data_IF_715385828941
#
_entry.id   IF_715385828941
#
_cell.length_a   1.000
_cell.length_b   1.000
_cell.length_c   1.000
_cell.angle_alpha   90.00
_cell.angle_beta   90.00
_cell.angle_gamma   90.00
#
_symmetry.space_group_name_H-M   'P 1'
#
loop_
_entity.id
_entity.type
_entity.pdbx_description
1 polymer ?
#
# COMPACT_ATOMS: atom_id res chain seq x y z
N UNK A 1 3.90 -14.89 -2.70
CA UNK A 1 3.37 -14.84 -1.33
C UNK A 1 2.34 -14.17 -0.83
N UNK A 2 1.04 -14.62 -0.83
CA UNK A 2 -0.26 -14.18 -0.72
C UNK A 2 -0.13 -13.21 0.67
N UNK A 3 -0.42 -12.20 0.86
CA UNK A 3 -0.81 -11.73 2.17
C UNK A 3 -2.13 -11.90 2.20
N UNK A 4 -2.66 -12.94 3.32
CA UNK A 4 -4.08 -12.89 3.59
C UNK A 4 -4.42 -11.13 4.19
N UNK A 5 -5.59 -11.04 4.16
CA UNK A 5 -6.63 -10.11 4.58
C UNK A 5 -7.87 -10.45 4.14
N UNK A 6 -8.98 -10.83 4.36
CA UNK A 6 -9.72 -11.29 3.92
C UNK A 6 -11.44 -10.08 3.97
N UNK A 7 -11.98 -9.64 3.01
CA UNK A 7 -12.84 -9.09 3.09
C UNK A 7 -14.15 -9.83 3.47
N UNK A 8 -14.47 -10.51 4.57
CA UNK A 8 -15.56 -11.04 4.59
C UNK A 8 -16.32 -10.36 4.29
N UNK A 9 -17.76 -10.82 3.27
CA UNK A 9 -18.96 -10.62 2.30
C UNK A 9 -19.34 -11.78 2.14
N UNK A 10 -19.88 -12.76 2.91
CA UNK A 10 -20.47 -13.22 2.20
C UNK A 10 -22.02 -13.63 2.04
N UNK A 11 -22.54 -12.94 1.22
CA UNK A 11 -23.95 -13.18 0.87
C UNK A 11 -23.90 -13.82 -0.71
N UNK A 12 -24.87 -14.86 -0.48
CA UNK A 12 -25.33 -15.38 -2.19
C UNK A 12 -25.89 -14.01 -2.81
N UNK A 13 -26.04 -13.63 -3.63
CA UNK A 13 -26.60 -12.26 -4.66
C UNK A 13 -27.59 -13.49 -5.32
N UNK A 14 -28.88 -13.18 -5.11
CA UNK A 14 -30.04 -13.51 -5.64
C UNK A 14 -30.34 -13.09 -7.43
N UNK A 15 -30.29 -13.66 -8.65
CA UNK A 15 -30.55 -13.33 -9.49
C UNK A 15 -31.32 -11.79 -9.48
N UNK A 16 -30.86 -10.72 -10.22
CA UNK A 16 -31.56 -9.40 -9.80
C UNK A 16 -32.49 -9.53 -10.92
N UNK A 17 -33.65 -9.38 -11.02
CA UNK A 17 -34.37 -9.52 -12.06
C UNK A 17 -35.24 -7.86 -12.49
N UNK A 18 -35.17 -7.66 -13.46
CA UNK A 18 -35.64 -5.92 -13.95
C UNK A 18 -36.19 -5.02 -13.09
N UNK A 19 -36.11 -4.98 -12.03
CA UNK A 19 -37.39 -4.47 -11.18
C UNK A 19 -36.78 -3.74 -9.29
N UNK A 20 -35.68 -3.76 -9.19
CA UNK A 20 -35.40 -3.40 -7.80
C UNK A 20 -35.01 -2.41 -7.80
N UNK A 21 -35.22 -1.23 -7.39
CA UNK A 21 -34.67 0.30 -6.76
C UNK A 21 -33.16 0.00 -6.30
N UNK A 22 -32.33 1.22 -6.46
CA UNK A 22 -30.74 1.23 -6.07
C UNK A 22 -30.92 0.62 -4.81
N UNK A 23 -30.53 -0.44 -4.48
CA UNK A 23 -29.59 -0.78 -2.94
C UNK A 23 -28.52 -0.08 -2.66
N UNK A 24 -28.16 1.21 -1.48
CA UNK A 24 -27.36 1.46 -1.27
C UNK A 24 -26.42 0.53 -0.33
N UNK A 25 -25.24 0.21 -0.67
CA UNK A 25 -24.31 -0.47 0.24
C UNK A 25 -23.35 0.15 0.91
N UNK A 26 -22.83 -0.76 1.75
CA UNK A 26 -21.58 -0.05 3.04
C UNK A 26 -20.38 -1.07 2.63
N UNK A 27 -19.15 -0.28 2.37
CA UNK A 27 -17.89 -1.19 2.47
C UNK A 27 -17.80 -0.18 3.52
N UNK A 28 -17.63 -1.36 4.86
CA UNK A 28 -17.21 -1.26 6.34
C UNK A 28 -15.36 -1.17 6.02
N UNK A 29 -14.45 -0.86 6.69
CA UNK A 29 -13.13 -1.36 6.56
C UNK A 29 -12.47 -1.12 7.95
N UNK A 30 -11.98 -2.36 8.46
CA UNK A 30 -11.43 -1.85 10.16
C UNK A 30 -10.47 -2.37 9.57
N UNK A 31 -9.34 -1.61 10.32
CA UNK A 31 -7.73 -2.11 10.09
C UNK A 31 -7.47 -2.57 11.85
N UNK A 32 -7.02 -3.89 11.96
CA UNK A 32 -6.73 -4.60 13.18
C UNK A 32 -5.07 -4.05 14.07
N UNK A 33 -5.57 -3.79 15.21
CA UNK A 33 -4.85 -3.31 15.56
C UNK A 33 -3.30 -4.04 16.01
N UNK A 34 -2.35 -4.37 15.35
CA UNK A 34 -1.19 -4.79 15.66
C UNK A 34 -0.10 -4.39 16.63
N UNK A 35 -0.25 -4.73 18.06
CA UNK A 35 0.51 -4.58 18.69
C UNK A 35 2.02 -4.48 18.43
N UNK A 36 2.37 -2.89 18.72
CA UNK A 36 4.41 -2.83 18.29
C UNK A 36 5.38 -3.22 19.60
N UNK A 37 5.77 -4.74 18.90
CA UNK A 37 6.71 -4.88 19.97
C UNK A 37 8.10 -4.21 19.90
N UNK A 38 8.40 -3.32 20.24
CA UNK A 38 9.63 -3.19 20.31
C UNK A 38 10.80 -3.51 20.58
N UNK A 39 12.25 -4.25 20.23
CA UNK A 39 13.23 -4.57 20.50
C UNK A 39 14.12 -3.64 21.36
N UNK A 40 14.44 -3.86 22.19
CA UNK A 40 15.87 -2.55 23.12
C UNK A 40 17.12 -2.67 22.36
N UNK A 41 17.71 -1.48 22.43
CA UNK A 41 19.22 -1.20 21.16
C UNK A 41 19.63 -1.87 22.51
N UNK A 42 20.62 -2.80 22.23
CA UNK A 42 22.11 -3.10 23.08
C UNK A 42 22.75 -3.48 21.72
N UNK A 43 24.11 -2.49 21.87
CA UNK A 43 25.12 -2.30 21.41
C UNK A 43 25.60 -3.52 20.07
N UNK A 44 25.78 -3.19 19.20
CA UNK A 44 26.42 -3.90 17.91
C UNK A 44 25.39 -4.54 16.88
N UNK A 45 26.05 -3.79 15.40
CA UNK A 45 25.10 -3.97 14.06
C UNK A 45 24.82 -5.49 14.00
N UNK A 46 25.30 -6.51 14.53
CA UNK A 46 24.74 -8.12 14.50
C UNK A 46 23.57 -8.47 14.93
N UNK A 47 23.08 -7.82 15.87
CA UNK A 47 22.07 -8.64 16.71
C UNK A 47 20.72 -7.85 16.03
N UNK A 48 20.49 -7.40 15.05
CA UNK A 48 19.56 -6.46 14.65
C UNK A 48 18.42 -7.68 13.27
N UNK A 49 19.07 -8.32 13.04
CA UNK A 49 18.37 -9.54 12.21
C UNK A 49 17.56 -10.58 12.31
N UNK A 50 18.21 -10.94 13.82
CA UNK A 50 17.40 -11.85 14.23
C UNK A 50 15.77 -11.73 15.24
N UNK A 51 15.47 -10.25 15.33
CA UNK A 51 14.16 -9.91 16.26
C UNK A 51 13.26 -8.77 14.97
N UNK A 52 13.73 -8.64 13.92
CA UNK A 52 12.97 -7.62 12.92
C UNK A 52 11.71 -8.07 12.07
N UNK A 53 10.48 -7.42 12.53
CA UNK A 53 9.07 -7.64 11.92
C UNK A 53 9.14 -8.25 10.87
N UNK A 54 8.70 -9.44 10.10
CA UNK A 54 8.76 -9.72 8.94
C UNK A 54 8.80 -8.70 7.87
N UNK A 55 7.93 -7.52 8.05
CA UNK A 55 7.35 -6.24 7.38
C UNK A 55 8.75 -5.56 7.04
N UNK A 56 8.94 -5.34 8.01
CA UNK A 56 10.83 -4.52 8.01
C UNK A 56 11.84 -4.95 7.11
N UNK A 57 11.73 -6.79 7.12
CA UNK A 57 12.90 -7.88 6.79
C UNK A 57 12.76 -7.93 5.58
N UNK A 58 11.03 -7.97 5.14
CA UNK A 58 10.71 -8.08 3.58
C UNK A 58 11.35 -6.36 2.88
N UNK A 59 10.67 -5.56 2.83
CA UNK A 59 11.64 -4.06 2.58
C UNK A 59 13.38 -3.56 2.81
N UNK A 60 13.70 -4.72 4.14
CA UNK A 60 15.64 -4.46 3.90
C UNK A 60 15.80 -4.70 3.00
N UNK A 61 15.59 -5.49 1.58
CA UNK A 61 16.19 -6.38 0.66
C UNK A 61 16.51 -5.95 -0.60
N UNK A 62 17.48 -5.79 -0.89
CA UNK A 62 17.76 -4.58 -2.08
C UNK A 62 17.12 -5.64 -3.31
N UNK A 63 16.52 -6.95 -3.23
CA UNK A 63 15.59 -7.38 -4.59
C UNK A 63 14.35 -7.09 -4.45
N UNK A 64 13.65 -6.27 -3.48
CA UNK A 64 12.29 -5.56 -2.93
C UNK A 64 12.48 -4.52 -3.46
N UNK A 65 13.38 -3.56 -2.96
CA UNK A 65 13.65 -2.13 -3.36
C UNK A 65 13.69 -2.57 -5.26
N UNK A 66 14.68 -3.28 -5.73
CA UNK A 66 14.69 -3.38 -6.82
C UNK A 66 13.60 -3.17 -7.73
N UNK A 67 12.40 -3.82 -7.16
CA UNK A 67 10.89 -4.55 -7.69
C UNK A 67 10.09 -2.82 -7.90
N UNK A 68 10.75 -2.23 -6.65
CA UNK A 68 9.66 -0.52 -6.73
C UNK A 68 10.51 -0.02 -7.52
N UNK A 69 11.54 0.25 -7.37
CA UNK A 69 12.49 1.21 -8.52
C UNK A 69 12.42 0.70 -9.92
N UNK A 70 12.25 -0.70 -10.18
CA UNK A 70 12.11 -1.12 -11.58
C UNK A 70 10.21 -0.37 -12.12
N UNK A 71 9.91 -0.24 -11.34
CA UNK A 71 8.29 0.19 -11.76
C UNK A 71 8.44 1.97 -12.50
N UNK A 72 8.54 1.75 -13.51
CA UNK A 72 8.77 2.96 -14.12
C UNK A 72 8.01 4.24 -14.22
N UNK A 73 6.46 3.68 -14.18
CA UNK A 73 5.14 4.76 -13.36
C UNK A 73 5.45 5.14 -12.28
N UNK A 74 5.63 4.31 -11.07
CA UNK A 74 5.91 4.69 -9.65
C UNK A 74 7.03 5.22 -9.26
N UNK A 75 8.39 5.16 -10.10
CA UNK A 75 9.09 5.82 -9.73
C UNK A 75 9.47 6.82 -10.95
N UNK A 76 8.83 6.82 -11.74
CA UNK A 76 8.75 8.16 -12.87
C UNK A 76 8.03 9.29 -12.57
N UNK A 77 6.76 8.99 -11.92
CA UNK A 77 5.61 9.37 -11.40
C UNK A 77 6.37 10.15 -10.12
N UNK A 78 7.16 9.87 -8.95
CA UNK A 78 7.65 11.15 -7.83
C UNK A 78 9.02 11.68 -8.45
N UNK A 79 9.55 11.32 -9.82
CA UNK A 79 10.49 12.12 -9.91
C UNK A 79 10.33 13.09 -10.65
N UNK A 80 9.14 12.72 -11.31
CA UNK A 80 8.19 13.91 -12.37
C UNK A 80 7.87 14.93 -11.24
N UNK A 81 7.02 14.71 -10.35
CA UNK A 81 6.70 15.73 -9.44
C UNK A 81 7.22 16.16 -8.16
N UNK A 82 8.97 15.81 -8.16
CA UNK A 82 9.94 16.91 -7.84
C UNK A 82 10.18 17.41 -8.73
N UNK A 83 10.58 17.12 -10.27
CA UNK A 83 11.75 17.94 -11.50
C UNK A 83 10.14 18.73 -11.62
N UNK A 84 9.27 18.91 -11.79
CA UNK A 84 8.86 19.56 -12.50
C UNK A 84 7.72 20.80 -11.06
N UNK A 85 8.35 20.79 -9.93
CA UNK A 85 8.05 21.65 -8.43
C UNK A 85 9.04 21.87 -8.18
N UNK A 86 10.71 21.78 -8.57
CA UNK A 86 11.95 22.46 -8.26
C UNK A 86 11.76 23.40 -7.26
N UNK A 87 10.64 24.82 -7.53
CA UNK A 87 10.68 25.94 -6.88
C UNK A 87 10.00 25.36 -5.27
N UNK A 88 9.10 24.43 -5.20
CA UNK A 88 9.46 23.85 -4.02
C UNK A 88 10.20 23.35 -3.31
N UNK A 89 11.03 22.43 -3.68
CA UNK A 89 12.46 22.00 -3.11
C UNK A 89 13.40 22.52 -2.78
N UNK A 90 13.49 24.19 -3.62
CA UNK A 90 15.11 24.49 -3.79
C UNK A 90 14.88 25.48 -2.17
N UNK A 91 16.34 25.23 -1.90
CA UNK A 91 16.67 25.68 -0.40
C UNK A 91 15.41 25.21 0.99
N UNK A 92 14.66 24.19 0.53
CA UNK A 92 13.36 23.82 1.50
C UNK A 92 14.32 22.99 2.75
N UNK A 93 13.93 22.53 3.60
CA UNK A 93 14.19 21.58 4.69
C UNK A 93 13.37 20.11 4.04
N UNK A 94 13.49 18.76 3.77
CA UNK A 94 12.37 18.19 3.35
C UNK A 94 12.77 16.76 4.24
N UNK A 95 11.24 15.89 4.52
CA UNK A 95 11.56 14.77 5.44
C UNK A 95 11.17 13.89 4.37
N UNK A 96 11.83 12.54 4.18
CA UNK A 96 11.19 11.38 3.47
C UNK A 96 11.06 10.58 4.70
N UNK A 97 9.82 10.23 4.21
CA UNK A 97 9.21 9.10 5.39
C UNK A 97 9.54 7.69 4.91
N UNK A 98 10.00 6.69 5.59
CA UNK A 98 10.04 5.43 4.79
C UNK A 98 10.81 5.35 3.47
N UNK A 99 12.25 6.25 3.71
CA UNK A 99 12.88 6.51 2.66
C UNK A 99 13.65 5.56 1.59
N UNK A 100 13.39 4.13 2.20
CA UNK A 100 14.40 2.61 1.82
C UNK A 100 15.23 2.66 0.83
N UNK A 101 15.45 2.88 -0.25
CA UNK A 101 16.74 2.61 -0.62
C UNK A 101 17.29 4.27 -0.94
N UNK A 102 16.61 5.55 -0.41
CA UNK A 102 17.05 6.99 -0.50
C UNK A 102 16.33 7.49 -1.89
N UNK A 103 15.70 6.93 -2.57
CA UNK A 103 15.82 7.57 -4.25
C UNK A 103 14.63 8.76 -3.97
N UNK A 104 14.16 8.98 -3.30
CA UNK A 104 13.17 10.01 -3.00
C UNK A 104 13.70 11.48 -2.59
N UNK A 105 14.58 10.83 -1.41
CA UNK A 105 15.68 11.79 -0.65
C UNK A 105 16.87 12.32 -1.94
N UNK A 106 16.85 11.27 -3.08
CA UNK A 106 18.20 11.77 -4.03
C UNK A 106 17.79 12.87 -5.16
N UNK A 107 16.04 12.37 -5.42
CA UNK A 107 15.44 13.26 -6.07
C UNK A 107 15.32 14.88 -5.51
N UNK A 108 15.09 15.05 -4.10
CA UNK A 108 14.91 16.09 -3.48
C UNK A 108 16.02 17.22 -3.32
N UNK A 109 17.08 16.39 -3.19
CA UNK A 109 18.45 16.42 -2.70
C UNK A 109 19.01 17.24 -4.57
N UNK A 110 18.76 16.78 -5.67
CA UNK A 110 19.02 17.09 -6.93
C UNK A 110 17.70 18.06 -7.31
N UNK A 111 16.67 18.60 -6.74
CA UNK A 111 16.14 19.38 -7.09
C UNK A 111 16.35 20.59 -6.17
N UNK A 112 17.77 20.66 -5.40
CA UNK A 112 18.30 21.89 -4.58
C UNK A 112 17.42 21.83 -3.08
N UNK A 113 17.35 21.00 -2.53
CA UNK A 113 17.27 21.08 -1.24
C UNK A 113 18.08 21.08 -0.12
N UNK A 114 17.98 22.12 0.77
CA UNK A 114 18.73 22.80 1.48
C UNK A 114 19.37 21.66 2.44
N UNK A 115 18.28 20.46 2.90
CA UNK A 115 18.36 19.51 3.84
C UNK A 115 17.44 18.26 3.60
N UNK A 116 17.88 17.07 3.71
CA UNK A 116 16.94 15.82 3.54
C UNK A 116 17.51 15.16 4.91
N UNK A 117 15.91 15.06 5.51
CA UNK A 117 15.50 14.14 6.90
C UNK A 117 15.35 12.73 6.36
N UNK A 118 16.04 11.62 5.94
CA UNK A 118 15.49 10.15 5.43
C UNK A 118 15.32 9.36 6.50
N UNK A 119 14.05 8.87 6.95
CA UNK A 119 13.89 8.30 8.02
C UNK A 119 13.51 6.90 7.23
N UNK A 120 14.00 5.77 8.00
CA UNK A 120 13.99 4.72 7.47
C UNK A 120 14.28 3.40 8.58
N UNK A 121 13.11 2.82 9.22
CA UNK A 121 13.67 1.87 10.35
C UNK A 121 14.37 0.01 10.16
N UNK A 122 14.26 -0.13 8.47
CA UNK A 122 14.36 -1.49 8.16
C UNK A 122 16.17 -0.97 7.75
N UNK A 123 17.17 -2.62 8.06
CA UNK A 123 18.23 -2.64 7.38
C UNK A 123 18.28 -2.10 6.10
N UNK A 124 17.78 -1.44 5.57
CA UNK A 124 18.06 -0.69 4.01
C UNK A 124 18.48 0.91 4.46
N UNK A 125 18.22 1.19 5.69
CA UNK A 125 19.35 2.03 6.32
C UNK A 125 20.86 2.40 5.64
N UNK A 126 21.43 0.70 5.49
CA UNK A 126 22.86 0.93 5.17
C UNK A 126 22.82 1.40 4.19
N UNK A 127 22.45 0.24 2.88
CA UNK A 127 21.99 0.85 1.21
C UNK A 127 22.13 2.53 1.30
N UNK A 128 20.99 3.18 1.97
CA UNK A 128 20.34 4.22 1.31
C UNK A 128 21.75 5.38 2.27
N UNK A 129 22.14 5.14 3.02
CA UNK A 129 24.12 5.84 3.48
C UNK A 129 24.81 5.58 2.04
N UNK A 130 24.69 4.43 1.84
CA UNK A 130 25.84 4.13 0.83
C UNK A 130 25.73 4.39 -0.63
N UNK A 131 24.36 4.74 -1.41
CA UNK A 131 23.46 5.82 -1.88
C UNK A 131 23.63 7.31 -2.30
N UNK A 132 23.45 7.49 -1.12
CA UNK A 132 23.65 9.12 -0.38
C UNK A 132 25.24 9.10 -0.83
N UNK A 133 25.98 8.89 -0.21
CA UNK A 133 27.37 8.83 0.10
C UNK A 133 28.14 8.67 -1.54
N UNK A 134 27.85 7.85 -2.55
CA UNK A 134 28.34 7.49 -3.90
C UNK A 134 27.67 8.67 -5.12
N UNK A 135 26.62 9.37 -4.24
CA UNK A 135 26.30 10.64 -5.04
C UNK A 135 26.91 11.92 -4.96
N UNK A 136 27.76 12.14 -3.81
CA UNK A 136 27.76 13.28 -3.26
C UNK A 136 26.76 14.09 -2.38
N UNK A 137 25.91 13.47 -2.30
CA UNK A 137 24.69 14.36 -1.34
C UNK A 137 24.70 13.73 0.53
N UNK A 138 26.07 13.37 0.71
CA UNK A 138 25.94 13.01 1.95
C UNK A 138 26.42 14.47 3.39
N UNK A 139 26.22 15.97 2.52
CA UNK A 139 26.52 17.07 3.46
C UNK A 139 24.93 17.17 2.78
N UNK A 140 24.23 16.95 2.55
CA UNK A 140 22.47 17.55 2.59
C UNK A 140 21.77 16.48 2.70
N UNK A 141 21.60 15.05 2.52
CA UNK A 141 21.28 14.27 3.08
C UNK A 141 21.37 13.39 4.48
N UNK A 142 20.66 13.51 5.37
CA UNK A 142 21.13 12.48 6.66
C UNK A 142 20.11 11.74 6.98
N UNK A 143 20.59 10.25 6.62
CA UNK A 143 19.94 9.24 6.85
C UNK A 143 19.74 8.17 8.30
N UNK A 144 18.29 8.26 8.52
CA UNK A 144 18.30 7.93 9.91
C UNK A 144 17.90 6.85 10.40
N UNK A 145 18.00 6.05 11.28
CA UNK A 145 17.64 4.86 11.61
C UNK A 145 16.48 5.11 12.47
N UNK A 146 15.45 4.86 12.39
CA UNK A 146 14.14 4.45 13.15
C UNK A 146 12.87 4.91 12.61
N UNK A 147 11.83 4.42 13.64
CA UNK A 147 10.48 5.20 13.08
C UNK A 147 9.94 6.34 13.00
N UNK A 148 9.17 7.40 12.09
CA UNK A 148 9.07 8.40 12.23
C UNK A 148 8.43 8.66 13.23
N UNK A 149 7.59 7.70 14.12
CA UNK A 149 6.82 8.34 15.28
C UNK A 149 7.83 8.47 16.55
N UNK A 150 8.83 8.15 16.41
CA UNK A 150 9.84 7.38 17.65
C UNK A 150 11.44 8.60 17.42
N UNK A 151 11.69 8.92 15.92
CA UNK A 151 12.88 9.68 15.59
C UNK A 151 12.81 11.11 15.99
N UNK A 152 13.84 12.20 16.38
CA UNK A 152 13.84 13.36 16.62
C UNK A 152 14.42 13.70 15.47
N UNK A 153 14.03 14.87 15.02
CA UNK A 153 14.22 15.90 13.89
C UNK A 153 14.22 17.35 14.22
N UNK A 154 15.90 18.23 14.38
CA UNK A 154 16.16 19.35 15.00
C UNK A 154 14.96 20.72 14.65
N UNK A 155 14.55 20.91 13.61
CA UNK A 155 13.61 21.49 13.22
C UNK A 155 12.54 20.87 12.42
N UNK A 156 11.83 21.86 11.88
CA UNK A 156 10.51 21.91 11.50
C UNK A 156 10.79 21.75 9.68
N UNK A 157 10.33 20.70 9.13
CA UNK A 157 10.32 20.71 7.47
C UNK A 157 9.38 21.38 6.63
N UNK A 158 10.03 22.32 5.45
CA UNK A 158 8.76 22.46 4.68
C UNK A 158 8.21 21.58 3.76
N UNK A 159 8.35 20.40 3.61
CA UNK A 159 8.15 19.23 2.98
C UNK A 159 8.24 18.18 3.32
N UNK A 160 7.01 17.38 3.31
CA UNK A 160 7.49 16.00 3.58
C UNK A 160 7.37 15.06 2.20
N UNK A 161 7.77 14.20 1.44
CA UNK A 161 7.69 13.33 0.62
C UNK A 161 7.58 11.85 1.10
N UNK A 162 7.05 10.86 0.90
CA UNK A 162 6.33 9.29 0.95
C UNK A 162 6.03 9.01 -0.60
N UNK A 163 6.71 7.26 -0.30
CA UNK A 163 5.71 6.63 -0.82
C UNK A 163 4.85 5.55 0.05
N UNK A 164 3.86 6.00 0.74
CA UNK A 164 3.10 5.44 1.92
C UNK A 164 1.91 4.10 1.45
N UNK A 165 1.80 4.17 0.00
CA UNK A 165 0.49 3.49 -0.07
C UNK A 165 0.31 2.19 -0.24
N UNK A 166 -0.09 1.48 0.49
CA UNK A 166 -0.22 -0.18 0.40
C UNK A 166 -1.19 -0.61 -0.80
N UNK A 167 -1.97 -1.56 -0.78
CA UNK A 167 -3.01 -2.24 -1.39
C UNK A 167 -4.22 -1.57 -0.65
N UNK A 168 -5.23 -1.63 -1.62
CA UNK A 168 -6.20 0.05 -1.44
C UNK A 168 -5.84 0.72 -0.09
N UNK A 169 -5.05 1.40 -0.56
CA UNK A 169 -4.48 2.30 0.01
C UNK A 169 -3.74 2.29 1.64
N UNK A 170 -4.88 1.89 1.82
CA UNK A 170 -4.87 1.70 3.83
C UNK A 170 -4.04 0.57 4.00
N UNK A 171 -3.60 -0.78 3.40
CA UNK A 171 -3.21 -1.60 3.53
C UNK A 171 -1.44 -1.82 3.89
N UNK A 172 -0.66 -1.91 4.57
CA UNK A 172 0.32 -1.65 5.39
C UNK A 172 0.39 -0.83 6.34
N UNK A 173 -0.87 0.08 6.64
CA UNK A 173 -0.69 1.50 7.14
C UNK A 173 0.44 2.16 7.50
N UNK A 174 1.21 2.72 6.48
CA UNK A 174 2.05 3.46 6.64
C UNK A 174 1.64 4.66 5.75
N UNK A 175 0.32 4.91 5.99
CA UNK A 175 -0.62 6.81 5.75
C UNK A 175 -0.38 7.06 7.16
N UNK A 176 -0.65 6.26 8.28
CA UNK A 176 -0.63 6.29 9.74
C UNK A 176 0.62 6.83 10.30
N UNK A 177 1.87 6.77 9.34
CA UNK A 177 3.11 6.81 9.69
C UNK A 177 3.22 8.11 9.40
N UNK A 178 2.83 8.17 7.97
CA UNK A 178 2.86 9.73 6.96
C UNK A 178 2.38 10.98 7.68
N UNK A 179 1.06 10.56 8.63
CA UNK A 179 0.05 11.62 8.86
C UNK A 179 0.73 12.07 10.09
N UNK A 180 1.37 11.06 10.93
CA UNK A 180 1.88 11.31 11.95
C UNK A 180 3.59 12.03 11.86
N UNK A 181 3.95 12.10 10.73
CA UNK A 181 5.08 13.05 10.67
C UNK A 181 4.76 14.70 10.20
N UNK A 182 3.34 14.35 9.28
CA UNK A 182 3.02 15.71 9.62
C UNK A 182 2.75 16.81 10.77
N UNK A 183 1.79 15.60 11.86
CA UNK A 183 1.83 16.55 12.90
C UNK A 183 3.11 16.95 13.72
N UNK A 184 3.92 15.84 13.79
CA UNK A 184 5.02 16.17 13.94
C UNK A 184 6.02 17.15 13.81
N UNK A 185 5.87 17.31 12.48
CA UNK A 185 7.24 17.83 11.93
C UNK A 185 6.85 18.66 10.71
N UNK A 186 6.26 19.00 10.01
CA UNK A 186 5.91 19.53 9.61
C UNK A 186 5.28 21.11 9.79
N UNK A 187 5.65 22.02 8.76
CA UNK A 187 5.36 23.48 9.30
C UNK A 187 4.36 23.69 8.69
N UNK A 188 3.30 25.27 9.10
CA UNK A 188 1.89 25.25 9.01
C UNK A 188 1.85 25.22 7.58
N UNK A 189 2.57 25.94 6.67
CA UNK A 189 2.37 26.19 5.37
C UNK A 189 3.37 24.77 4.46
N UNK A 190 3.97 24.26 5.30
CA UNK A 190 4.42 23.19 4.69
C UNK A 190 3.54 22.27 3.48
N UNK A 191 4.21 21.68 2.54
CA UNK A 191 3.48 20.98 1.36
C UNK A 191 4.01 18.90 1.69
N UNK A 192 3.23 18.64 1.23
CA UNK A 192 3.28 16.67 1.35
C UNK A 192 2.80 16.35 -0.03
N UNK A 193 4.06 15.44 -0.16
CA UNK A 193 4.05 14.79 -2.19
C UNK A 193 4.03 13.04 -1.93
N UNK A 194 2.70 12.37 -1.56
CA UNK A 194 1.26 13.22 -2.11
C UNK A 194 0.26 13.91 -1.57
N UNK A 195 -0.52 14.30 -1.70
CA UNK A 195 -1.33 15.39 -0.92
C UNK A 195 -2.65 14.20 -0.31
N UNK A 196 -3.08 13.86 -1.62
CA UNK A 196 -4.44 12.88 -1.45
C UNK A 196 -4.02 11.72 -1.85
N UNK A 197 -5.07 10.41 -1.43
CA UNK A 197 -5.14 9.39 -2.15
C UNK A 197 -6.64 9.32 -2.43
N UNK A 198 -6.95 8.16 -3.83
CA UNK A 198 -8.56 8.29 -3.76
C UNK A 198 -8.44 6.91 -3.72
N UNK A 199 -9.26 5.90 -3.27
CA UNK A 199 -9.59 4.80 -3.62
C UNK A 199 -11.18 4.93 -4.62
N UNK A 200 -10.85 3.60 -5.34
CA UNK A 200 -12.56 3.51 -6.91
C UNK A 200 -12.41 1.80 -6.26
N UNK A 201 -14.01 2.09 -6.23
CA UNK A 201 -15.26 0.92 -5.90
C UNK A 201 -16.01 0.52 -7.04
N UNK A 202 -16.12 -0.53 -7.92
CA UNK A 202 -16.70 -0.58 -9.06
C UNK A 202 -16.90 -2.25 -9.30
N UNK A 203 -17.62 -2.71 -9.80
CA UNK A 203 -17.80 -4.04 -9.70
C UNK A 203 -17.78 -4.47 -11.68
N UNK A 204 -17.08 -5.64 -11.66
CA UNK A 204 -16.73 -6.31 -12.88
C UNK A 204 -17.27 -7.36 -13.15
N UNK A 205 -17.18 -7.99 -14.36
CA UNK A 205 -17.40 -10.04 -14.86
C UNK A 205 -16.37 -10.19 -15.31
N UNK A 206 -15.46 -11.15 -15.35
CA UNK A 206 -15.01 -11.89 -15.71
C UNK A 206 -14.93 -13.22 -15.56
N UNK A 207 -15.03 -14.31 -16.52
CA UNK A 207 -15.22 -15.34 -16.91
C UNK A 207 -14.23 -16.14 -16.83
N UNK A 208 -13.14 -15.49 -17.35
CA UNK A 208 -11.99 -15.93 -17.62
C UNK A 208 -11.18 -16.14 -16.64
N UNK A 209 -11.24 -15.27 -15.42
CA UNK A 209 -10.49 -14.81 -14.27
C UNK A 209 -11.28 -16.36 -13.58
N UNK A 210 -12.54 -16.05 -13.53
CA UNK A 210 -13.58 -17.09 -12.82
C UNK A 210 -13.03 -18.39 -12.92
N UNK A 211 -12.78 -18.29 -14.54
CA UNK A 211 -12.29 -20.58 -14.63
C UNK A 211 -11.06 -20.41 -14.18
N UNK A 212 -10.31 -19.71 -14.58
CA UNK A 212 -8.67 -19.78 -14.12
C UNK A 212 -8.69 -20.34 -12.75
N UNK A 213 -9.24 -19.17 -11.60
CA UNK A 213 -9.37 -19.29 -9.96
C UNK A 213 -10.07 -20.79 -9.91
N UNK A 214 -11.17 -20.96 -10.45
CA UNK A 214 -11.50 -22.68 -10.63
C UNK A 214 -10.88 -23.41 -10.89
N UNK A 215 -9.85 -23.29 -11.86
CA UNK A 215 -9.30 -24.09 -11.96
C UNK A 215 -8.20 -24.56 -11.05
N UNK A 216 -7.65 -23.81 -9.84
CA UNK A 216 -6.65 -23.88 -8.97
C UNK A 216 -7.13 -24.79 -8.06
N UNK A 217 -8.44 -25.60 -7.93
CA UNK A 217 -8.80 -26.10 -6.74
C UNK A 217 -9.41 -27.28 -7.28
N UNK A 218 -9.22 -27.77 -9.20
CA UNK A 218 -9.03 -29.05 -9.90
C UNK A 218 -8.44 -30.09 -8.94
N UNK A 219 -7.36 -29.53 -8.34
CA UNK A 219 -6.70 -30.67 -7.63
C UNK A 219 -7.43 -31.48 -7.07
N UNK A 220 -7.90 -31.49 -5.91
CA UNK A 220 -8.72 -31.88 -4.88
C UNK A 220 -9.78 -32.50 -5.27
N UNK A 221 -10.35 -32.72 -6.92
CA UNK A 221 -11.57 -33.16 -7.12
C UNK A 221 -11.46 -35.14 -7.32
N UNK A 222 -10.32 -35.22 -7.37
CA UNK A 222 -9.57 -36.75 -7.84
C UNK A 222 -10.40 -37.52 -6.43
N UNK A 223 -10.87 -38.70 -6.64
CA UNK A 223 -11.42 -40.20 -6.21
C UNK A 223 -10.26 -40.65 -6.17
N UNK A 224 -9.66 -40.78 -6.71
CA UNK A 224 -8.00 -41.70 -6.61
C UNK A 224 -6.85 -41.17 -6.83
N UNK A 225 -6.52 -40.95 -6.11
CA UNK A 225 -5.19 -40.27 -5.47
C UNK A 225 -3.93 -40.94 -5.09
N UNK A 226 -3.49 -41.92 -5.52
CA UNK A 226 -2.47 -43.06 -5.23
C UNK A 226 -3.25 -44.13 -4.33
N UNK A 227 -4.82 -44.21 -4.54
CA UNK A 227 -5.49 -45.28 -3.59
C UNK A 227 -6.34 -44.59 -2.70
N UNK A 228 -6.10 -43.32 -3.03
CA UNK A 228 -7.17 -42.45 -1.61
C UNK A 228 -8.37 -41.23 -2.48
N UNK A 229 -9.19 -41.08 -1.62
CA UNK A 229 -9.63 -40.52 -1.94
C UNK A 229 -9.62 -39.32 -1.39
N UNK A 230 -9.04 -37.94 -2.21
CA UNK A 230 -8.90 -36.55 -1.56
C UNK A 230 -10.03 -35.70 -2.02
N UNK A 231 -11.25 -36.28 -2.79
CA UNK A 231 -12.56 -35.26 -3.01
C UNK A 231 -13.24 -34.33 -2.20
N UNK A 232 -12.84 -34.78 -0.89
CA UNK A 232 -13.81 -34.87 0.23
C UNK A 232 -13.50 -32.83 0.63
N UNK A 233 -12.01 -32.47 0.39
CA UNK A 233 -11.68 -31.28 0.43
C UNK A 233 -11.63 -30.07 -0.73
N UNK A 234 -12.91 -30.96 -2.13
CA UNK A 234 -13.15 -29.87 -2.66
C UNK A 234 -13.65 -28.41 -2.61
N UNK A 235 -14.92 -28.13 -1.96
CA UNK A 235 -15.30 -27.24 -1.78
C UNK A 235 -14.65 -26.54 -0.79
N UNK A 236 -13.44 -26.84 0.49
CA UNK A 236 -12.69 -26.38 1.20
C UNK A 236 -11.77 -25.43 0.07
N UNK A 237 -10.74 -26.26 -0.63
CA UNK A 237 -9.97 -25.87 -0.96
C UNK A 237 -10.31 -24.48 -2.42
N UNK A 238 -11.82 -24.99 -3.07
CA UNK A 238 -12.54 -23.94 -4.06
C UNK A 238 -12.84 -22.47 -2.96
N UNK A 239 -13.11 -22.93 -1.98
CA UNK A 239 -13.40 -21.54 -0.63
C UNK A 239 -12.31 -20.74 -0.65
N UNK A 240 -11.10 -21.53 0.10
CA UNK A 240 -9.45 -20.70 -0.22
C UNK A 240 -9.18 -20.02 -1.38
N UNK A 241 -9.20 -20.68 -2.32
CA UNK A 241 -8.77 -19.62 -3.75
C UNK A 241 -9.22 -18.92 -3.77
N UNK A 242 -11.31 -18.87 -3.86
CA UNK A 242 -12.16 -17.66 -4.01
C UNK A 242 -11.89 -16.38 -2.67
N UNK A 243 -11.62 -17.11 -1.32
CA UNK A 243 -10.89 -16.24 0.03
C UNK A 243 -9.59 -15.38 -0.16
N UNK A 244 -8.65 -15.60 -1.62
CA UNK A 244 -7.47 -14.61 -2.09
C UNK A 244 -8.00 -13.55 -3.11
N UNK A 245 -7.51 -12.08 -1.90
CA UNK A 245 -7.58 -11.00 -3.04
C UNK A 245 -6.60 -11.32 -4.51
N UNK A 246 -6.96 -10.92 -5.58
CA UNK A 246 -6.65 -11.15 -6.36
C UNK A 246 -6.23 -9.44 -7.03
N UNK A 247 -5.11 -9.49 -7.20
CA UNK A 247 -3.78 -8.43 -7.53
C UNK A 247 -3.68 -8.20 -9.12
N UNK A 248 -4.07 -7.48 -10.30
CA UNK A 248 -4.17 -7.63 -11.14
C UNK A 248 -4.42 -6.23 -12.20
N UNK A 249 -4.12 -6.98 -13.37
CA UNK A 249 -5.26 -5.55 -14.36
C UNK A 249 -6.54 -5.62 -14.55
N UNK A 250 -7.55 -5.33 -14.51
CA UNK A 250 -8.87 -5.73 -14.69
C UNK A 250 -9.21 -4.77 -16.23
N UNK A 251 -9.79 -5.60 -17.60
CA UNK A 251 -9.83 -4.98 -18.82
C UNK A 251 -10.71 -4.09 -18.29
N UNK A 252 -11.24 -3.04 -18.73
CA UNK A 252 -11.97 -1.91 -18.53
C UNK A 252 -13.13 -2.11 -19.05
N UNK A 253 -13.54 -3.34 -20.15
CA UNK A 253 -14.57 -3.85 -20.74
C UNK A 253 -14.94 -4.81 -20.37
N UNK A 254 -14.39 -5.31 -19.07
CA UNK A 254 -15.23 -6.23 -17.93
C UNK A 254 -15.71 -5.34 -16.96
N UNK A 255 -16.25 -4.15 -16.85
CA UNK A 255 -17.20 -3.37 -16.06
C UNK A 255 -18.56 -3.25 -16.25
N UNK A 256 -18.76 -3.47 -15.76
CA UNK A 256 -20.61 -3.56 -15.76
C UNK A 256 -21.08 -2.85 -15.18
N UNK A 257 -20.91 -1.71 -14.69
CA UNK A 257 -21.35 -0.77 -13.88
C UNK A 257 -21.06 0.49 -14.78
N UNK A 258 -22.34 1.95 -14.63
CA UNK A 258 -21.83 2.75 -15.49
C UNK A 258 -20.98 3.65 -14.61
N UNK A 259 -21.23 3.49 -13.35
CA UNK A 259 -20.68 4.45 -12.13
C UNK A 259 -19.15 3.46 -11.51
N UNK A 260 -18.85 4.53 -10.58
CA UNK A 260 -17.75 3.94 -9.97
C UNK A 260 -17.55 4.55 -8.41
N UNK A 261 -17.67 4.29 -7.83
CA UNK A 261 -17.58 4.98 -6.32
C UNK A 261 -16.18 5.50 -5.58
N UNK A 262 -16.52 6.14 -4.91
CA UNK A 262 -15.06 6.57 -4.64
C UNK A 262 -14.55 7.35 -3.31
N UNK A 263 -13.54 7.07 -2.58
CA UNK A 263 -13.31 7.54 -1.32
C UNK A 263 -12.13 8.58 -1.42
N UNK A 264 -11.98 9.80 -1.23
CA UNK A 264 -10.59 10.09 -0.93
C UNK A 264 -10.12 10.54 0.23
N UNK A 265 -8.73 10.27 0.50
CA UNK A 265 -8.37 10.24 1.52
C UNK A 265 -6.90 12.19 1.63
N UNK A 266 -7.55 12.67 2.17
CA UNK A 266 -7.11 13.91 2.29
C UNK A 266 -5.90 14.03 3.96
N UNK A 267 -4.03 13.86 2.94
CA UNK A 267 -3.06 13.69 4.08
C UNK A 267 -2.69 14.83 4.88
N UNK A 268 -3.23 16.02 4.50
CA UNK A 268 -3.18 16.97 4.94
C UNK A 268 -4.04 17.57 6.12
N UNK A 269 -5.32 16.70 5.95
CA UNK A 269 -6.40 17.38 6.57
C UNK A 269 -7.08 16.12 7.69
N UNK A 270 -6.82 14.69 6.83
CA UNK A 270 -7.79 13.93 7.83
C UNK A 270 -6.63 13.27 8.87
N UNK A 271 -7.05 12.73 10.28
CA UNK A 271 -6.90 12.03 11.20
C UNK A 271 -6.07 11.34 11.02
N UNK A 272 -5.30 10.51 11.93
CA UNK A 272 -5.20 9.05 12.19
C UNK A 272 -5.89 7.86 12.53
N UNK A 273 -6.77 8.31 12.94
CA UNK A 273 -8.04 8.01 13.52
C UNK A 273 -8.74 7.38 12.44
N UNK A 274 -9.37 8.52 11.42
CA UNK A 274 -10.10 8.29 10.39
C UNK A 274 -9.60 7.67 9.66
N UNK A 275 -8.06 7.05 9.63
CA UNK A 275 -8.10 5.64 8.77
C UNK A 275 -8.30 4.42 9.62
N UNK A 276 -8.85 4.72 10.91
CA UNK A 276 -8.95 3.16 11.38
C UNK A 276 -10.06 2.27 11.27
N UNK A 277 -11.07 3.22 11.14
CA UNK A 277 -12.41 2.88 10.86
C UNK A 277 -13.55 3.85 10.03
N UNK A 278 -13.11 3.60 8.19
CA UNK A 278 -14.25 4.59 7.51
C UNK A 278 -15.30 3.33 6.66
N UNK A 279 -16.24 4.20 6.12
CA UNK A 279 -17.10 3.50 5.29
C UNK A 279 -17.52 4.41 3.54
N UNK A 280 -17.40 2.90 2.48
CA UNK A 280 -17.93 3.69 1.14
C UNK A 280 -19.09 3.14 1.05
N UNK A 281 -20.04 4.63 1.00
CA UNK A 281 -21.24 3.98 0.53
C UNK A 281 -21.07 4.32 -0.96
N UNK A 282 -21.33 2.66 -1.47
CA UNK A 282 -22.21 2.78 -2.76
C UNK A 282 -23.34 2.43 -3.19
N UNK A 283 -23.77 2.52 -4.31
CA UNK A 283 -25.18 1.88 -5.14
C UNK A 283 -24.32 2.14 -6.74
N UNK A 284 -24.71 1.05 -7.43
CA UNK A 284 -24.62 0.30 -8.68
C UNK A 284 -25.73 -0.10 -9.83
N UNK A 285 -25.65 0.33 -10.78
CA UNK A 285 -26.47 0.08 -11.55
C UNK A 285 -25.50 -0.59 -12.83
N UNK A 286 -26.12 -1.77 -13.30
CA UNK A 286 -25.74 -2.79 -13.37
C UNK A 286 -26.42 -2.92 -14.99
N UNK A 287 -24.87 -2.40 -15.94
CA UNK A 287 -25.39 -2.22 -17.18
C UNK A 287 -25.06 -3.06 -18.48
N UNK A 288 -25.06 -4.08 -17.73
CA UNK A 288 -24.86 -5.38 -18.59
C UNK A 288 -25.35 -6.63 -18.15
N UNK A 289 -26.37 -7.75 -19.37
CA UNK A 289 -26.48 -8.98 -19.14
C UNK A 289 -25.19 -9.89 -18.77
N UNK A 290 -24.82 -10.36 -17.36
CA UNK A 290 -23.80 -11.12 -17.32
C UNK A 290 -24.11 -12.24 -16.11
N UNK A 291 -23.98 -13.21 -15.90
CA UNK A 291 -23.68 -14.38 -15.14
C UNK A 291 -22.70 -13.82 -13.95
N UNK A 292 -22.87 -12.90 -13.13
CA UNK A 292 -22.44 -12.20 -11.72
C UNK A 292 -21.86 -14.17 -11.18
N UNK A 293 -20.40 -14.24 -11.04
CA UNK A 293 -20.03 -15.63 -9.94
C UNK A 293 -20.33 -14.70 -8.97
N UNK A 294 -20.40 -15.49 -7.81
CA UNK A 294 -20.45 -14.58 -6.83
C UNK A 294 -19.26 -13.94 -6.51
N UNK A 295 -19.39 -12.28 -6.04
CA UNK A 295 -18.91 -11.58 -6.11
C UNK A 295 -17.74 -11.73 -4.74
N UNK A 296 -16.15 -11.47 -4.64
CA UNK A 296 -15.26 -11.54 -4.38
C UNK A 296 -15.03 -10.40 -3.51
#
# INVERSE_FOLDING_TARGET
>A
MTKRNAIHSTRRLVPITHSQTPQTRILQIQQEEHHSFLPTMENGEVAVAEKEHPFYRYYGQLSHQQNMLQDSIRTGTYYNAVSYNVSDFEGKVVLDVGTGSGILSLFAAQAGAKKVYAVECSGMVRYARRLVKANGFDGVIQVILGKVEEVTIPEKVDIIISEPMGFFLVHERMLESYMIARDRFLKPEGKMFPTTGTMFVSVFSDDSLYKELKSRSKFWKQKDFYGFNISCLKDDAQREVFNQPVVGYIPTNTLITATTATHVINFEKDTVDSLKHFQIPFSFIITSTCRIPSIF
#
